data_IF_273208190458
#
_entry.id   IF_273208190458
#
_cell.length_a   1.000
_cell.length_b   1.000
_cell.length_c   1.000
_cell.angle_alpha   90.00
_cell.angle_beta   90.00
_cell.angle_gamma   90.00
#
_symmetry.space_group_name_H-M   'P 1'
#
loop_
_entity.id
_entity.type
_entity.pdbx_description
1 polymer ?
#
# COMPACT_ATOMS: atom_id res chain seq x y z
N UNK A 1 7.90 12.64 -23.43
CA UNK A 1 9.07 13.49 -22.96
C UNK A 1 10.24 12.62 -22.28
N UNK A 2 11.18 12.34 -22.35
CA UNK A 2 12.42 11.76 -22.00
C UNK A 2 12.61 11.94 -20.71
N UNK A 3 11.50 10.87 -19.82
CA UNK A 3 11.92 10.64 -18.55
C UNK A 3 13.35 10.10 -18.24
N UNK A 4 14.15 11.25 -17.84
CA UNK A 4 15.34 10.98 -17.37
C UNK A 4 15.26 10.05 -16.18
N UNK A 5 16.35 8.70 -16.72
CA UNK A 5 16.67 7.55 -15.57
C UNK A 5 17.53 8.00 -14.94
N UNK A 6 17.37 8.15 -13.21
CA UNK A 6 18.64 8.28 -12.53
C UNK A 6 18.78 6.84 -11.88
N UNK A 7 20.29 6.55 -11.54
CA UNK A 7 20.58 5.43 -11.17
C UNK A 7 20.84 5.70 -9.63
N UNK A 8 20.96 5.33 -8.69
CA UNK A 8 20.25 5.57 -7.04
C UNK A 8 21.45 4.45 -6.48
N UNK A 9 22.12 5.00 -5.48
CA UNK A 9 22.04 3.75 -4.18
C UNK A 9 20.42 3.54 -3.10
N UNK A 10 20.95 3.41 -2.22
CA UNK A 10 19.63 2.94 -0.84
C UNK A 10 19.62 4.03 -0.50
N UNK A 11 21.13 4.39 -0.01
CA UNK A 11 21.63 5.97 0.60
C UNK A 11 20.90 7.43 -0.31
N UNK A 12 20.91 7.36 -1.53
CA UNK A 12 21.10 8.36 -2.39
C UNK A 12 19.05 8.65 -2.82
N UNK A 13 18.33 7.26 -2.57
CA UNK A 13 16.79 7.58 -2.85
C UNK A 13 16.39 8.08 -1.39
N UNK A 14 17.15 8.93 -0.15
CA UNK A 14 16.57 9.30 0.95
C UNK A 14 16.32 10.83 0.16
N UNK A 15 17.28 11.07 -0.27
CA UNK A 15 17.43 12.76 -0.83
C UNK A 15 15.76 13.01 -1.72
N UNK A 16 15.68 12.01 -2.75
CA UNK A 16 14.64 11.76 -3.05
C UNK A 16 13.34 11.56 -2.57
N UNK A 17 13.28 11.50 -0.97
CA UNK A 17 12.13 11.11 -0.15
C UNK A 17 11.63 9.81 -0.30
N UNK A 18 12.59 8.54 -0.63
CA UNK A 18 12.13 6.93 -0.06
C UNK A 18 13.52 6.76 0.61
N UNK A 19 13.03 6.81 1.94
CA UNK A 19 13.42 5.48 2.73
C UNK A 19 13.32 3.87 2.41
N UNK A 20 14.68 3.61 1.66
CA UNK A 20 14.16 1.44 1.91
C UNK A 20 15.10 1.18 3.38
N UNK A 21 15.37 1.67 4.06
CA UNK A 21 16.25 0.70 5.05
C UNK A 21 17.83 0.08 4.25
N UNK A 22 18.18 -0.80 4.37
CA UNK A 22 19.09 -1.48 3.72
C UNK A 22 18.76 -2.18 2.09
N UNK A 23 17.60 -1.85 1.70
CA UNK A 23 17.29 -2.14 0.26
C UNK A 23 16.91 -3.83 0.12
N UNK A 24 16.84 -4.45 0.82
CA UNK A 24 16.58 -5.95 0.68
C UNK A 24 15.30 -6.24 0.14
N UNK A 25 14.37 -5.32 0.83
CA UNK A 25 13.04 -6.25 0.60
C UNK A 25 12.23 -5.44 -0.14
N UNK A 26 12.68 -4.89 -1.30
CA UNK A 26 11.95 -4.55 -2.63
C UNK A 26 12.24 -4.81 -3.44
N UNK A 27 11.28 -5.87 -4.36
CA UNK A 27 11.11 -7.02 -4.87
C UNK A 27 11.13 -6.52 -6.63
N UNK A 28 10.39 -5.77 -6.31
CA UNK A 28 9.73 -5.24 -8.00
C UNK A 28 9.82 -3.49 -7.92
N UNK A 29 9.29 -2.61 -8.93
CA UNK A 29 8.96 -1.69 -9.15
C UNK A 29 8.55 -1.53 -8.07
N UNK A 30 8.40 -0.30 -7.32
CA UNK A 30 7.35 0.56 -6.42
C UNK A 30 7.23 1.98 -7.21
N UNK A 31 5.87 2.14 -7.21
CA UNK A 31 5.79 3.61 -7.60
C UNK A 31 5.16 5.04 -6.33
N UNK A 32 6.05 5.77 -5.91
CA UNK A 32 5.88 6.67 -4.76
C UNK A 32 5.68 7.74 -4.76
N UNK A 33 4.80 8.31 -4.14
CA UNK A 33 4.41 9.94 -4.07
C UNK A 33 5.62 10.31 -2.74
N UNK A 34 6.50 10.87 -2.89
CA UNK A 34 7.50 11.39 -1.83
C UNK A 34 6.62 12.20 -0.99
N UNK A 35 6.75 11.92 0.28
CA UNK A 35 7.94 11.19 1.35
C UNK A 35 7.34 10.03 1.13
N UNK A 36 7.67 8.89 1.51
CA UNK A 36 7.74 7.69 2.09
C UNK A 36 9.08 6.80 2.70
N UNK A 37 8.64 6.43 3.61
CA UNK A 37 9.47 5.86 4.59
C UNK A 37 8.98 4.22 5.35
N UNK A 38 9.69 3.10 4.07
CA UNK A 38 9.62 1.63 4.58
C UNK A 38 10.97 1.39 5.34
N UNK A 39 10.81 1.23 6.23
CA UNK A 39 11.75 0.57 7.58
C UNK A 39 11.87 -0.80 7.62
N UNK A 40 12.98 -1.24 6.67
CA UNK A 40 13.62 -2.60 6.37
C UNK A 40 12.38 -3.50 6.07
N UNK A 41 10.90 -3.35 5.29
CA UNK A 41 10.31 -4.37 4.97
C UNK A 41 10.75 -5.91 4.31
N UNK A 42 10.18 -6.93 4.76
CA UNK A 42 10.64 -8.40 4.32
C UNK A 42 10.37 -8.16 2.79
N UNK A 43 9.17 -7.76 2.23
CA UNK A 43 8.87 -7.88 0.76
C UNK A 43 7.89 -6.84 0.47
N UNK A 44 7.81 -5.88 -0.50
CA UNK A 44 7.34 -5.28 -1.60
C UNK A 44 7.08 -5.81 -2.48
N UNK A 45 6.12 -5.96 -3.51
CA UNK A 45 6.08 -6.32 -4.79
C UNK A 45 4.64 -5.88 -5.17
N UNK A 46 5.44 -4.63 -6.17
CA UNK A 46 4.19 -4.42 -7.18
C UNK A 46 3.52 -3.59 -6.17
N UNK A 47 4.05 -2.52 -5.17
CA UNK A 47 3.23 -1.83 -4.27
C UNK A 47 3.38 -0.24 -5.04
N UNK A 48 1.99 0.45 -4.92
CA UNK A 48 2.31 1.78 -4.69
C UNK A 48 1.86 2.76 -3.46
N UNK A 49 2.63 3.64 -3.35
CA UNK A 49 2.71 4.66 -2.06
C UNK A 49 2.33 6.06 -2.13
N UNK A 50 1.43 6.29 -1.23
CA UNK A 50 1.04 8.17 -1.33
C UNK A 50 2.18 9.07 -0.02
N UNK A 51 2.06 10.19 -0.43
CA UNK A 51 3.24 10.73 0.03
C UNK A 51 2.38 10.80 2.31
N UNK A 52 3.70 10.29 2.19
CA UNK A 52 3.83 10.07 4.41
C UNK A 52 3.43 8.96 4.21
N UNK A 53 3.19 8.06 3.69
CA UNK A 53 2.81 6.75 4.03
C UNK A 53 4.46 6.15 4.74
N UNK A 54 3.95 4.87 5.86
CA UNK A 54 5.14 4.33 6.10
C UNK A 54 4.77 2.62 6.78
N UNK A 55 5.67 2.03 6.37
CA UNK A 55 5.50 1.00 7.31
C UNK A 55 6.84 0.22 7.94
N UNK A 56 6.55 0.24 8.95
CA UNK A 56 7.46 -0.34 10.61
C UNK A 56 7.42 -1.98 10.20
N UNK A 57 8.24 -2.27 8.99
CA UNK A 57 8.84 -3.00 8.37
C UNK A 57 9.74 -4.38 9.56
N UNK A 58 10.66 -3.72 9.43
CA UNK A 58 11.28 -4.78 10.68
C UNK A 58 12.10 -5.85 10.22
N UNK A 59 12.25 -6.06 9.08
CA UNK A 59 12.19 -7.61 7.74
C UNK A 59 10.69 -8.53 8.63
N UNK A 60 9.93 -8.62 8.95
CA UNK A 60 8.27 -8.89 8.97
C UNK A 60 7.40 -9.01 8.32
N UNK A 61 7.16 -7.36 8.09
CA UNK A 61 5.98 -6.91 6.58
C UNK A 61 6.15 -7.15 5.38
N UNK A 62 5.01 -8.07 4.94
CA UNK A 62 4.97 -8.38 3.53
C UNK A 62 3.60 -7.67 2.99
N UNK A 63 4.17 -6.92 1.84
CA UNK A 63 2.65 -6.17 0.75
C UNK A 63 3.08 -6.84 -0.48
N UNK A 64 2.31 -7.10 -1.07
CA UNK A 64 1.72 -8.02 -2.91
C UNK A 64 1.09 -6.87 -3.39
N UNK A 65 1.17 -6.47 -4.40
CA UNK A 65 -0.35 -5.90 -5.31
C UNK A 65 -1.32 -4.90 -4.48
N UNK A 66 -0.21 -3.77 -3.72
CA UNK A 66 -1.30 -3.06 -2.74
C UNK A 66 -1.14 -1.27 -3.42
N UNK A 67 -2.08 -0.99 -3.23
CA UNK A 67 -2.32 0.58 -3.70
C UNK A 67 -2.50 1.28 -1.95
N UNK A 68 -1.47 2.44 -1.61
CA UNK A 68 -1.33 2.71 -0.10
C UNK A 68 -1.60 3.76 -0.71
N UNK A 69 -2.83 4.04 0.30
CA UNK A 69 -2.43 6.36 0.29
C UNK A 69 -1.93 7.00 1.30
N UNK A 70 -2.15 8.40 1.42
CA UNK A 70 -1.51 9.10 1.94
C UNK A 70 -1.40 9.11 3.21
N UNK A 71 -0.53 9.04 3.93
CA UNK A 71 -0.68 9.53 5.77
C UNK A 71 -0.80 7.73 6.02
N UNK A 72 -1.29 6.63 5.80
CA UNK A 72 -0.88 5.79 6.03
C UNK A 72 0.34 5.28 6.52
N UNK A 73 -0.09 4.16 7.91
CA UNK A 73 0.80 3.63 9.22
C UNK A 73 0.85 2.26 8.97
N UNK A 74 1.50 1.32 8.72
CA UNK A 74 1.44 0.63 8.82
C UNK A 74 2.60 -0.05 9.71
N UNK A 75 2.24 -1.29 10.95
CA UNK A 75 3.48 -1.43 11.72
C UNK A 75 4.20 -2.84 11.37
N UNK A 76 4.69 -3.54 12.24
CA UNK A 76 5.28 -4.85 11.90
C UNK A 76 4.44 -5.98 11.39
N UNK A 77 5.06 -6.86 11.17
CA UNK A 77 4.30 -8.29 10.76
C UNK A 77 2.99 -7.98 9.92
N UNK A 78 2.88 -6.79 9.22
CA UNK A 78 1.42 -7.14 8.88
C UNK A 78 1.56 -7.58 7.19
N UNK A 79 0.89 -8.62 6.91
CA UNK A 79 0.57 -9.22 5.45
C UNK A 79 -0.28 -8.80 5.07
N UNK A 80 -0.45 -8.33 3.67
CA UNK A 80 -1.95 -7.93 2.92
C UNK A 80 -1.35 -8.21 1.81
N UNK A 81 -2.50 -8.58 0.76
CA UNK A 81 -2.36 -8.72 -0.40
C UNK A 81 -1.94 -10.35 -1.05
N UNK A 82 -1.62 -11.15 0.21
CA UNK A 82 -0.71 -11.90 -0.03
C UNK A 82 -1.60 -13.27 -1.46
N UNK A 83 -1.07 -14.31 -2.00
CA UNK A 83 -1.49 -14.92 -3.60
C UNK A 83 -2.57 -15.88 -2.59
N UNK A 84 -3.50 -16.21 -3.81
CA UNK A 84 -4.68 -16.96 -3.49
C UNK A 84 -4.10 -18.10 -4.13
N UNK A 85 -4.95 -19.33 -3.26
CA UNK A 85 -4.92 -20.51 -4.25
C UNK A 85 -5.80 -20.50 -4.75
N UNK A 86 -6.84 -21.59 -5.86
CA UNK A 86 -7.87 -22.52 -5.94
C UNK A 86 -8.66 -23.15 -4.63
N UNK A 87 -9.73 -22.68 -4.29
CA UNK A 87 -10.01 -24.17 -3.09
C UNK A 87 -10.94 -24.78 -3.53
N UNK A 88 -11.51 -24.70 -4.97
CA UNK A 88 -12.79 -25.27 -5.74
C UNK A 88 -12.16 -26.37 -7.00
N UNK A 89 -10.70 -26.39 -7.11
CA UNK A 89 -10.11 -27.31 -8.12
C UNK A 89 -9.79 -28.73 -7.62
N UNK A 90 -9.22 -29.51 -8.29
CA UNK A 90 -8.91 -30.58 -7.72
C UNK A 90 -7.89 -30.59 -7.00
N UNK A 91 -6.89 -29.30 -7.49
CA UNK A 91 -5.53 -29.41 -6.46
C UNK A 91 -5.64 -27.33 -6.23
N UNK A 92 -5.00 -27.20 -4.94
CA UNK A 92 -4.28 -26.06 -5.20
C UNK A 92 -3.38 -25.60 -4.93
N UNK A 93 -2.57 -26.77 -5.56
CA UNK A 93 -1.31 -26.51 -6.05
C UNK A 93 -0.88 -25.87 -7.72
N UNK A 94 -0.16 -24.90 -7.65
CA UNK A 94 0.32 -24.36 -9.00
C UNK A 94 0.21 -24.50 -10.36
N UNK A 95 0.56 -25.88 -10.31
CA UNK A 95 0.49 -26.32 -11.37
C UNK A 95 -0.54 -26.76 -12.23
N UNK A 96 -1.48 -26.46 -11.72
CA UNK A 96 -3.29 -25.99 -12.65
C UNK A 96 -3.35 -24.74 -12.85
N UNK A 97 -2.68 -23.48 -12.84
CA UNK A 97 -2.70 -22.25 -12.73
C UNK A 97 -1.84 -21.16 -13.38
N UNK A 98 -0.66 -21.66 -12.41
CA UNK A 98 0.83 -20.91 -12.84
C UNK A 98 1.30 -21.02 -13.91
N UNK A 99 2.32 -19.62 -14.11
CA UNK A 99 2.97 -20.19 -15.48
C UNK A 99 3.75 -20.76 -15.22
N UNK A 100 4.69 -22.13 -16.41
CA UNK A 100 5.54 -22.74 -15.65
C UNK A 100 6.77 -22.21 -15.55
N UNK A 101 7.07 -20.72 -16.00
CA UNK A 101 8.14 -20.18 -15.95
C UNK A 101 8.26 -19.49 -14.33
N UNK A 102 7.46 -19.69 -13.74
CA UNK A 102 7.12 -19.35 -12.30
C UNK A 102 7.77 -20.56 -11.37
N UNK A 103 7.73 -21.71 -11.63
CA UNK A 103 8.35 -23.02 -11.37
C UNK A 103 9.54 -23.77 -11.98
N UNK A 104 10.52 -22.37 -12.48
CA UNK A 104 11.80 -22.99 -13.15
C UNK A 104 13.02 -24.24 -12.75
N UNK A 105 12.37 -24.25 -11.19
CA UNK A 105 13.65 -25.30 -10.77
C UNK A 105 12.60 -27.12 -10.55
N UNK A 106 11.45 -27.06 -10.57
CA UNK A 106 10.47 -27.78 -10.56
C UNK A 106 10.63 -28.16 -12.09
N UNK A 107 10.08 -27.55 -13.09
CA UNK A 107 10.26 -27.85 -14.54
C UNK A 107 11.94 -28.41 -15.14
N UNK A 108 12.37 -28.56 -14.29
CA UNK A 108 13.88 -28.77 -14.48
C UNK A 108 13.58 -31.16 -14.01
N UNK A 109 12.79 -31.33 -13.36
CA UNK A 109 12.38 -32.43 -12.87
C UNK A 109 11.46 -33.48 -14.27
N UNK A 110 12.04 -34.30 -14.90
CA UNK A 110 10.55 -34.82 -15.92
C UNK A 110 9.57 -35.28 -15.35
N UNK A 111 9.49 -35.49 -14.23
CA UNK A 111 8.27 -35.81 -13.61
C UNK A 111 7.22 -34.77 -13.69
N UNK A 112 7.76 -33.66 -13.32
CA UNK A 112 6.92 -32.25 -13.36
C UNK A 112 6.37 -31.64 -14.72
N UNK A 113 7.87 -31.37 -15.37
CA UNK A 113 7.48 -31.44 -16.81
C UNK A 113 6.60 -32.14 -17.52
N UNK A 114 6.11 -33.66 -17.44
CA UNK A 114 5.30 -34.10 -17.59
C UNK A 114 3.84 -33.88 -17.39
N UNK A 115 3.54 -33.23 -15.59
CA UNK A 115 2.84 -32.95 -15.00
C UNK A 115 2.36 -31.52 -15.63
N UNK A 116 3.20 -30.38 -16.37
CA UNK A 116 2.60 -29.34 -16.64
C UNK A 116 3.36 -29.01 -17.42
N UNK A 117 2.97 -29.25 -18.56
CA UNK A 117 3.43 -29.68 -20.14
C UNK A 117 3.74 -27.97 -21.06
N UNK A 118 2.54 -27.77 -20.87
CA UNK A 118 1.99 -26.15 -21.63
C UNK A 118 1.49 -25.13 -20.30
N UNK A 119 2.00 -23.86 -20.52
CA UNK A 119 1.50 -22.60 -19.72
C UNK A 119 -0.05 -22.72 -20.50
N UNK A 120 -0.51 -22.92 -18.51
CA UNK A 120 -2.30 -22.75 -18.72
C UNK A 120 -3.00 -21.66 -19.67
N UNK A 121 -3.58 -22.64 -20.91
CA UNK A 121 -4.07 -21.86 -22.37
C UNK A 121 -6.10 -21.70 -22.09
N UNK A 122 -6.80 -21.49 -20.22
CA UNK A 122 -7.24 -21.37 -19.95
C UNK A 122 -7.49 -20.52 -18.79
N UNK A 123 -8.62 -19.96 -18.56
CA UNK A 123 -9.45 -18.64 -17.35
C UNK A 123 -8.04 -18.36 -16.43
N UNK A 124 -7.39 -17.97 -16.25
CA UNK A 124 -6.59 -17.80 -15.56
C UNK A 124 -7.05 -17.49 -14.17
N UNK A 125 -6.77 -18.21 -12.60
CA UNK A 125 -7.04 -18.00 -11.55
C UNK A 125 -6.59 -16.41 -11.11
N UNK A 126 -7.56 -15.67 -10.77
CA UNK A 126 -7.31 -13.90 -10.89
C UNK A 126 -6.20 -13.89 -10.14
N UNK A 127 -5.07 -13.56 -10.76
CA UNK A 127 -3.49 -13.14 -10.11
C UNK A 127 -3.56 -11.97 -9.69
N UNK A 128 -4.31 -11.07 -10.23
CA UNK A 128 -4.18 -9.59 -9.66
C UNK A 128 -5.42 -8.78 -9.48
N UNK A 129 -5.26 -8.61 -8.02
CA UNK A 129 -6.78 -8.04 -7.32
C UNK A 129 -6.12 -6.86 -6.49
N UNK A 130 -5.67 -5.63 -6.84
CA UNK A 130 -4.82 -5.11 -5.92
C UNK A 130 -5.64 -4.47 -4.57
N UNK A 131 -4.79 -5.02 -3.87
CA UNK A 131 -5.38 -4.41 -2.20
C UNK A 131 -5.66 -2.49 -2.13
N UNK A 132 -6.71 -2.78 -2.13
CA UNK A 132 -6.52 -1.01 -1.51
C UNK A 132 -6.94 -0.43 -0.36
N UNK A 133 -5.77 -0.08 -0.13
CA UNK A 133 -5.83 0.55 1.25
C UNK A 133 -5.47 2.31 1.35
N UNK A 134 -6.60 2.86 1.77
CA UNK A 134 -7.04 4.23 1.69
C UNK A 134 -6.09 5.44 2.18
N UNK A 135 -6.45 6.62 2.56
CA UNK A 135 -5.50 7.42 3.55
C UNK A 135 -5.86 7.88 4.74
N UNK A 136 -4.55 8.08 5.22
CA UNK A 136 -4.90 8.14 7.04
C UNK A 136 -5.27 6.83 7.27
N UNK A 137 -4.52 5.67 7.23
CA UNK A 137 -5.23 4.17 7.60
C UNK A 137 -4.47 4.06 8.45
N UNK A 138 -4.43 3.06 9.93
CA UNK A 138 -3.65 2.35 10.70
C UNK A 138 -3.75 1.34 10.91
N UNK A 139 -2.61 0.27 10.47
CA UNK A 139 -2.90 -1.06 10.55
C UNK A 139 -2.01 -1.29 12.02
N UNK A 140 -2.78 -1.93 12.21
CA UNK A 140 -1.92 -2.65 13.85
C UNK A 140 -0.89 -3.88 13.58
N UNK A 141 -0.12 -4.51 14.27
CA UNK A 141 1.04 -5.42 14.29
C UNK A 141 0.59 -6.71 13.88
N UNK A 142 0.87 -7.24 13.21
CA UNK A 142 0.61 -8.95 12.91
C UNK A 142 -0.61 -8.84 12.21
N UNK A 143 -1.49 -8.18 11.86
CA UNK A 143 -2.66 -7.47 10.84
C UNK A 143 -2.66 -7.94 9.17
N UNK A 144 -3.37 -9.48 8.86
CA UNK A 144 -3.34 -9.88 7.82
C UNK A 144 -4.61 -8.85 6.97
N UNK A 145 -4.63 -8.82 5.62
CA UNK A 145 -5.23 -8.16 4.78
C UNK A 145 -5.64 -9.15 3.57
N UNK A 146 -6.63 -9.92 3.66
CA UNK A 146 -6.84 -11.14 2.14
C UNK A 146 -6.32 -10.01 0.92
N UNK A 147 -5.92 -10.62 0.02
CA UNK A 147 -6.13 -9.59 -1.46
C UNK A 147 -7.37 -9.60 -1.91
N UNK A 148 -7.22 -8.17 -2.54
CA UNK A 148 -8.21 -7.81 -3.33
C UNK A 148 -9.41 -7.01 -2.06
N UNK A 149 -9.15 -6.62 -0.62
CA UNK A 149 -10.09 -5.86 -0.04
C UNK A 149 -9.64 -4.45 0.27
N UNK A 150 -10.76 -3.89 0.10
CA UNK A 150 -10.73 -2.41 0.20
C UNK A 150 -10.30 -2.00 1.77
N UNK A 151 -9.71 -1.10 2.22
CA UNK A 151 -9.51 -0.64 3.23
C UNK A 151 -9.75 0.98 3.18
N UNK A 152 -10.95 1.59 3.79
CA UNK A 152 -11.75 3.20 3.24
C UNK A 152 -10.78 3.95 4.46
N UNK A 153 -10.99 5.40 4.09
CA UNK A 153 -9.60 5.92 4.30
C UNK A 153 -10.03 6.17 6.00
N UNK A 154 -9.10 6.48 6.84
CA UNK A 154 -8.90 6.52 8.10
C UNK A 154 -9.41 5.51 8.75
N UNK A 155 -9.90 4.40 7.93
CA UNK A 155 -10.20 3.01 8.89
C UNK A 155 -8.77 2.75 10.01
N UNK A 156 -8.89 2.32 11.10
CA UNK A 156 -8.47 1.30 12.06
C UNK A 156 -8.50 -0.27 12.13
N UNK A 157 -7.59 -0.89 11.32
CA UNK A 157 -7.09 -2.15 12.07
C UNK A 157 -5.98 -2.73 12.85
N UNK A 158 -6.87 -2.98 13.75
CA UNK A 158 -6.20 -3.67 15.24
C UNK A 158 -5.47 -4.91 15.24
N UNK A 159 -4.72 -4.57 15.86
CA UNK A 159 -2.91 -5.91 15.69
C UNK A 159 -3.64 -6.94 15.68
N UNK A 160 -3.67 -8.15 15.12
CA UNK A 160 -3.71 -9.02 14.44
C UNK A 160 -4.81 -9.50 14.05
N UNK A 161 -5.88 -8.81 13.46
CA UNK A 161 -7.09 -8.71 12.78
C UNK A 161 -6.93 -9.51 11.58
N UNK A 162 -7.73 -10.39 11.03
CA UNK A 162 -7.87 -10.69 10.14
C UNK A 162 -8.56 -10.50 8.84
N UNK A 163 -8.56 -9.35 8.27
CA UNK A 163 -9.59 -8.70 7.29
C UNK A 163 -9.91 -9.56 6.08
N UNK A 164 -10.83 -10.20 5.98
CA UNK A 164 -10.91 -11.00 4.73
C UNK A 164 -12.28 -10.25 4.08
N UNK A 165 -13.10 -9.07 4.17
CA UNK A 165 -14.00 -8.28 3.40
C UNK A 165 -13.76 -6.61 3.96
N UNK A 166 -13.96 -5.99 2.47
CA UNK A 166 -14.01 -4.05 2.87
C UNK A 166 -14.39 -3.50 3.98
N UNK A 167 -13.39 -2.66 4.65
CA UNK A 167 -13.42 -1.70 5.58
C UNK A 167 -14.02 -0.52 5.40
N UNK A 168 -15.20 -0.54 5.86
CA UNK A 168 -15.75 1.36 5.47
C UNK A 168 -14.85 2.19 6.12
N UNK A 169 -14.97 3.16 5.59
CA UNK A 169 -13.63 4.71 5.94
C UNK A 169 -13.81 4.92 7.24
N UNK A 170 -13.05 5.44 8.07
CA UNK A 170 -13.27 5.62 9.60
C UNK A 170 -13.49 4.36 10.70
N UNK A 171 -13.83 3.41 9.98
CA UNK A 171 -14.20 2.34 10.83
C UNK A 171 -12.61 1.87 11.94
N UNK A 172 -12.96 1.03 13.15
CA UNK A 172 -12.36 0.52 14.06
C UNK A 172 -12.79 -1.22 13.50
N UNK A 173 -11.90 -2.05 12.98
CA UNK A 173 -11.86 -3.57 13.00
C UNK A 173 -11.07 -4.19 13.74
N UNK A 174 -11.41 -5.32 14.60
CA UNK A 174 -10.71 -6.36 15.21
C UNK A 174 -11.01 -7.77 14.76
N UNK A 175 -10.37 -8.72 15.09
CA UNK A 175 -10.66 -9.77 15.70
C UNK A 175 -10.61 -10.98 14.13
N UNK A 176 -10.50 -11.87 14.40
CA UNK A 176 -10.83 -13.09 13.20
C UNK A 176 -11.97 -13.95 13.02
N UNK A 177 -12.46 -14.05 12.13
CA UNK A 177 -12.44 -12.93 10.85
C UNK A 177 -12.64 -11.49 11.62
N UNK A 178 -12.38 -10.25 10.79
CA UNK A 178 -12.14 -9.11 11.41
C UNK A 178 -13.64 -8.77 11.27
N UNK A 179 -14.15 -8.31 12.67
CA UNK A 179 -15.13 -7.18 12.90
C UNK A 179 -14.97 -6.15 12.78
N UNK A 180 -16.62 -5.25 12.50
CA UNK A 180 -16.31 -3.51 12.87
C UNK A 180 -16.69 -3.50 14.37
N UNK A 181 -15.78 -2.60 14.83
CA UNK A 181 -16.18 -2.71 16.78
C UNK A 181 -16.91 -1.47 16.52
N UNK A 182 -16.58 -0.13 15.98
CA UNK A 182 -16.87 1.03 15.99
C UNK A 182 -16.43 2.20 14.93
N UNK A 183 -17.10 3.17 14.79
CA UNK A 183 -16.20 4.46 14.34
C UNK A 183 -15.43 4.80 15.00
N UNK A 184 -14.05 5.61 14.21
CA UNK A 184 -12.91 6.24 15.09
C UNK A 184 -14.14 7.69 15.31
N UNK A 185 -15.36 8.36 14.89
CA UNK A 185 -15.84 9.50 15.22
C UNK A 185 -17.25 8.83 15.09
N UNK A 186 -18.19 10.21 15.01
CA UNK A 186 -19.57 10.47 14.78
C UNK A 186 -19.67 10.47 13.22
N UNK A 187 -20.98 10.20 13.13
CA UNK A 187 -20.73 10.03 11.63
C UNK A 187 -21.11 11.49 10.62
N UNK A 188 -21.50 12.43 11.40
CA UNK A 188 -21.44 13.87 11.25
C UNK A 188 -19.96 14.37 10.92
N UNK A 189 -19.01 13.79 11.44
CA UNK A 189 -18.00 14.05 11.45
C UNK A 189 -17.05 13.20 10.27
N UNK A 190 -17.46 12.01 10.18
CA UNK A 190 -17.00 11.05 9.04
C UNK A 190 -17.41 11.60 7.75
N UNK A 191 -18.45 12.18 7.73
CA UNK A 191 -18.97 12.70 6.45
C UNK A 191 -18.36 13.82 6.03
N UNK A 192 -18.05 15.19 7.14
CA UNK A 192 -17.12 16.06 6.77
C UNK A 192 -15.70 15.83 6.84
N UNK A 193 -15.26 14.57 7.44
CA UNK A 193 -13.64 14.51 6.63
C UNK A 193 -13.55 14.04 5.30
N UNK A 194 -14.79 12.82 4.70
CA UNK A 194 -14.67 12.28 3.57
C UNK A 194 -15.21 12.94 2.87
N UNK A 195 -15.85 14.60 2.83
CA UNK A 195 -16.01 15.95 1.94
C UNK A 195 -14.83 16.68 1.61
N UNK A 196 -14.37 16.80 2.88
CA UNK A 196 -12.75 17.63 2.94
C UNK A 196 -11.67 16.65 2.17
N UNK A 197 -11.36 15.78 2.37
CA UNK A 197 -10.21 14.85 1.85
C UNK A 197 -8.99 15.44 2.05
N UNK A 198 -8.52 15.91 3.46
CA UNK A 198 -8.09 16.42 3.92
C UNK A 198 -6.25 16.14 3.61
N UNK A 199 -6.32 15.25 3.35
CA UNK A 199 -4.91 14.42 2.70
C UNK A 199 -4.46 15.22 1.25
N UNK A 200 -5.38 15.57 0.84
CA UNK A 200 -5.12 16.46 -0.29
C UNK A 200 -4.41 17.85 -0.66
N UNK A 201 -4.29 17.94 0.80
CA UNK A 201 -3.94 19.32 0.97
C UNK A 201 -2.61 19.46 1.74
N UNK A 202 -1.42 20.73 1.76
CA UNK A 202 -0.87 21.01 1.94
C UNK A 202 -0.78 21.56 3.61
N UNK A 203 -0.62 20.53 4.52
CA UNK A 203 -1.04 21.08 6.21
C UNK A 203 0.24 21.79 6.71
N UNK A 204 1.23 21.58 6.46
CA UNK A 204 2.47 22.17 6.76
C UNK A 204 1.92 23.78 7.35
N UNK A 205 1.90 24.51 6.60
CA UNK A 205 1.76 26.22 6.55
C UNK A 205 0.79 26.27 8.03
N UNK A 206 -0.37 25.54 8.60
CA UNK A 206 -1.02 25.52 9.61
C UNK A 206 -0.58 24.69 10.43
N UNK A 207 0.51 23.93 10.79
CA UNK A 207 0.35 23.02 11.69
C UNK A 207 0.55 23.58 12.99
N UNK A 208 1.12 24.74 13.00
CA UNK A 208 1.33 25.24 14.25
C UNK A 208 -0.23 26.68 14.81
N UNK A 209 -0.91 26.59 13.82
CA UNK A 209 -2.24 27.60 14.60
C UNK A 209 -3.57 25.95 14.28
N UNK A 210 -3.51 25.43 13.78
CA UNK A 210 -4.82 24.35 14.26
C UNK A 210 -4.32 23.14 14.99
N UNK A 211 -4.98 23.24 16.29
CA UNK A 211 -5.63 22.33 17.19
C UNK A 211 -5.67 20.60 16.38
N UNK A 212 -4.88 19.93 15.61
CA UNK A 212 -5.43 18.42 15.13
C UNK A 212 -5.81 17.62 16.03
N UNK A 213 -5.48 17.69 17.07
CA UNK A 213 -5.81 16.82 18.31
C UNK A 213 -7.38 16.65 18.81
N UNK A 214 -8.19 17.95 18.32
CA UNK A 214 -9.33 18.07 18.08
C UNK A 214 -10.50 18.20 17.08
N UNK A 215 -10.86 17.31 17.13
CA UNK A 215 -11.58 16.99 15.38
C UNK A 215 -12.56 17.99 15.16
N UNK A 216 -13.41 18.07 15.85
CA UNK A 216 -14.59 19.44 15.60
C UNK A 216 -13.87 20.83 15.04
N UNK A 217 -12.54 21.36 16.05
CA UNK A 217 -12.10 22.31 15.80
C UNK A 217 -11.09 22.62 14.20
N UNK A 218 -10.26 21.33 14.29
CA UNK A 218 -9.91 20.76 13.19
C UNK A 218 -10.68 20.62 11.87
N UNK A 219 -11.60 20.27 11.45
CA UNK A 219 -12.25 20.66 10.39
C UNK A 219 -13.73 21.59 10.27
N UNK A 220 -13.14 22.77 11.45
CA UNK A 220 -14.13 24.04 11.25
C UNK A 220 -12.83 24.56 10.33
N UNK A 221 -11.27 24.59 11.03
CA UNK A 221 -10.45 25.67 10.52
C UNK A 221 -10.13 25.21 8.91
N UNK A 222 -10.13 23.92 8.62
CA UNK A 222 -9.77 23.93 7.57
C UNK A 222 -10.70 23.61 6.58
N UNK A 223 -11.86 23.40 6.86
CA UNK A 223 -13.08 23.81 5.94
C UNK A 223 -13.09 25.40 5.66
N UNK A 224 -12.73 25.88 7.02
CA UNK A 224 -12.56 27.82 6.77
C UNK A 224 -11.68 27.61 6.11
N UNK A 225 -10.41 27.61 6.22
CA UNK A 225 -9.40 28.31 5.10
C UNK A 225 -9.34 27.48 3.99
N UNK A 226 -10.19 26.33 3.14
CA UNK A 226 -10.37 25.59 2.15
C UNK A 226 -11.62 26.91 1.78
N UNK A 227 -12.73 27.40 2.15
CA UNK A 227 -13.76 28.13 1.73
C UNK A 227 -12.49 29.46 1.18
N UNK A 228 -11.77 30.15 2.04
CA UNK A 228 -11.32 31.07 1.89
C UNK A 228 -10.03 30.95 1.14
N UNK A 229 -9.43 29.88 0.00
CA UNK A 229 -8.84 29.58 -0.65
C UNK A 229 -7.14 29.62 -0.23
N UNK A 230 -7.62 29.12 1.33
CA UNK A 230 -5.59 29.36 1.79
C UNK A 230 -5.62 28.11 1.80
N UNK A 231 -6.16 26.79 1.98
CA UNK A 231 -5.92 25.52 2.05
C UNK A 231 -5.41 25.34 0.32
N UNK A 232 -4.16 25.15 0.29
CA UNK A 232 -3.43 24.96 -1.08
C UNK A 232 -3.69 23.61 -1.17
N UNK A 233 -3.65 22.85 -2.19
CA UNK A 233 -3.48 21.47 -2.71
C UNK A 233 -1.68 21.23 -2.28
N UNK A 234 -1.42 19.93 -1.74
CA UNK A 234 -0.08 18.95 -1.48
C UNK A 234 0.51 19.18 -2.91
N UNK A 235 1.35 19.72 -3.24
CA UNK A 235 2.05 19.26 -4.45
C UNK A 235 3.11 18.01 -4.51
N UNK A 236 3.74 17.32 -4.65
CA UNK A 236 4.94 16.29 -4.62
C UNK A 236 5.02 15.50 -5.18
N UNK A 237 6.33 15.39 -6.11
CA UNK A 237 7.42 14.07 -7.66
C UNK A 237 6.49 12.99 -7.07
N UNK A 238 5.74 12.12 -7.80
CA UNK A 238 5.62 10.71 -8.03
C UNK A 238 6.49 10.18 -9.22
N UNK A 239 7.36 9.49 -8.27
CA UNK A 239 8.50 8.34 -8.51
C UNK A 239 8.37 6.85 -8.93
N UNK A 240 8.46 5.86 -10.32
CA UNK A 240 8.75 4.77 -10.03
C UNK A 240 10.69 4.58 -9.77
N UNK A 241 10.50 3.63 -9.25
CA UNK A 241 12.01 2.75 -8.16
C UNK A 241 11.74 1.65 -9.26
N UNK A 242 12.70 1.22 -9.78
CA UNK A 242 13.00 -0.28 -10.01
C UNK A 242 14.57 -1.00 -9.52
N UNK A 243 14.56 -2.21 -8.48
CA UNK A 243 15.96 -2.40 -8.07
C UNK A 243 16.23 -2.70 -9.11
N UNK A 244 17.93 -2.50 -9.10
CA UNK A 244 18.97 -3.38 -10.58
C UNK A 244 19.43 -4.38 -9.78
N UNK A 245 19.91 -5.49 -10.49
CA UNK A 245 20.78 -6.67 -10.12
C UNK A 245 22.13 -6.20 -9.95
N UNK A 246 22.76 -5.07 -9.51
CA UNK A 246 23.98 -4.07 -9.37
C UNK A 246 23.52 -3.70 -7.43
N UNK A 247 22.23 -3.80 -7.25
CA UNK A 247 22.34 -3.55 -5.68
C UNK A 247 21.99 -1.90 -5.82
N UNK A 248 21.75 -1.19 -6.78
CA UNK A 248 21.35 0.16 -7.18
C UNK A 248 19.52 0.08 -7.46
N UNK A 249 19.05 1.54 -7.44
CA UNK A 249 18.01 1.66 -8.44
C UNK A 249 17.64 2.71 -8.98
N UNK A 250 16.77 2.13 -10.15
CA UNK A 250 16.49 3.26 -11.21
C UNK A 250 15.15 3.79 -10.98
N UNK A 251 15.64 5.35 -10.81
CA UNK A 251 14.31 6.24 -10.77
C UNK A 251 14.22 7.01 -11.82
N UNK A 252 12.30 6.66 -11.69
CA UNK A 252 11.55 7.59 -12.91
C UNK A 252 10.65 8.44 -13.02
N UNK A 253 10.76 9.58 -13.13
CA UNK A 253 9.74 10.58 -12.61
C UNK A 253 8.21 9.82 -13.22
N UNK A 254 7.16 9.36 -12.74
CA UNK A 254 6.16 9.61 -13.01
C UNK A 254 4.40 10.38 -13.21
N UNK A 255 4.14 10.08 -14.12
CA UNK A 255 2.57 10.88 -13.86
C UNK A 255 2.18 10.52 -12.12
N UNK A 256 1.25 11.69 -11.35
CA UNK A 256 0.86 11.55 -10.21
C UNK A 256 0.11 9.79 -9.61
N UNK A 257 0.44 9.46 -8.92
CA UNK A 257 -0.53 7.88 -8.14
C UNK A 257 -2.11 8.91 -8.22
N UNK A 258 -2.22 9.58 -8.25
CA UNK A 258 -3.99 10.06 -7.39
C UNK A 258 -3.99 11.38 -8.37
N UNK A 259 -3.85 11.32 -9.76
CA UNK A 259 -4.71 12.34 -10.87
C UNK A 259 -6.02 12.06 -11.26
N UNK A 260 -6.37 13.34 -10.83
CA UNK A 260 -8.45 13.14 -10.92
C UNK A 260 -8.91 12.83 -9.62
#
# INVERSE_FOLDING_TARGET
MNTATTQLSATELVEHGLYVGEGRGLLTPLVCERPVWLFDPRRIKDCAFGAYAYVNGQYTSSLYDCAVGRYTSIAEAVVAGAYEHPTEWLSSHPFLFAEPQQFKAFLRQPEFARLAPEPPTQKQWPTHQTTMIGHDVWIGAGAFIKRGVRIGDGAVVAAHAVVTRDVPPYSIVAGQPAKILRGRFDSRSIERLQRLQWWRYDLAPHKATIDFRHIQGALDALEQLLAEGRLLPYQSQTSRITPQPDGHYALTVVEPLYSF
#
